data_IF_857966022975
#
_entry.id   IF_857966022975
#
_cell.length_a   1.000
_cell.length_b   1.000
_cell.length_c   1.000
_cell.angle_alpha   90.00
_cell.angle_beta   90.00
_cell.angle_gamma   90.00
#
_symmetry.space_group_name_H-M   'P 1'
#
loop_
_entity.id
_entity.type
_entity.pdbx_description
1 polymer ?
#
# COMPACT_ATOMS: atom_id res chain seq x y z
N UNK A 1 24.09 -27.88 2.27
CA UNK A 1 23.57 -27.82 0.96
C UNK A 1 23.54 -26.09 2.05
N UNK A 2 24.35 -25.42 1.28
CA UNK A 2 23.92 -23.77 1.98
C UNK A 2 22.87 -22.99 1.90
N UNK A 3 22.45 -22.68 2.79
CA UNK A 3 21.05 -22.05 2.63
C UNK A 3 21.21 -21.06 1.90
N UNK A 4 20.81 -20.40 0.66
CA UNK A 4 20.83 -19.46 -0.39
C UNK A 4 19.99 -18.11 0.82
N UNK A 5 20.52 -17.21 0.77
CA UNK A 5 20.21 -15.78 1.17
C UNK A 5 18.85 -15.32 0.76
N UNK A 6 18.12 -14.61 1.44
CA UNK A 6 16.91 -13.85 1.11
C UNK A 6 17.27 -13.11 1.05
N UNK A 7 16.58 -12.12 0.18
CA UNK A 7 15.82 -10.77 0.01
C UNK A 7 14.76 -10.35 0.17
N UNK A 8 13.88 -9.17 0.77
CA UNK A 8 13.28 -8.76 0.89
C UNK A 8 12.67 -7.01 1.08
N UNK A 9 12.05 -6.98 -0.12
CA UNK A 9 12.40 -5.27 -0.28
C UNK A 9 10.66 -5.19 -0.73
N UNK A 10 10.28 -3.82 0.06
CA UNK A 10 8.93 -3.22 -0.16
C UNK A 10 8.60 -2.12 -0.54
N UNK A 11 7.82 -1.35 -1.43
CA UNK A 11 7.40 -0.34 -1.53
C UNK A 11 6.40 0.30 -0.80
N UNK A 12 6.33 1.56 -0.45
CA UNK A 12 4.99 2.05 0.29
C UNK A 12 4.19 1.13 -0.57
N UNK A 13 2.61 1.36 0.14
CA UNK A 13 1.38 1.04 -0.43
C UNK A 13 1.02 2.46 -1.31
N UNK A 14 0.32 2.46 -2.48
CA UNK A 14 0.20 4.21 -2.81
C UNK A 14 -1.42 3.83 -3.10
N UNK A 15 -1.68 5.33 -2.61
CA UNK A 15 -2.95 6.03 -2.31
C UNK A 15 -3.45 6.19 -4.19
N UNK A 16 -4.85 5.43 -4.11
CA UNK A 16 -5.23 5.31 -5.40
C UNK A 16 -6.09 6.32 -5.67
N UNK A 17 -6.05 7.77 -4.56
CA UNK A 17 -6.55 8.77 -5.30
C UNK A 17 -6.79 9.75 -6.45
N UNK A 18 -5.57 9.27 -7.66
CA UNK A 18 -5.17 10.00 -8.76
C UNK A 18 -4.25 8.76 -9.47
N UNK A 19 -4.14 9.41 -10.41
CA UNK A 19 -3.09 8.08 -11.40
C UNK A 19 -1.80 8.29 -10.73
N UNK A 20 -0.75 7.69 -11.14
CA UNK A 20 0.99 7.80 -10.61
C UNK A 20 1.19 8.53 -11.16
N UNK A 21 2.21 9.44 -10.68
CA UNK A 21 3.03 10.50 -11.17
C UNK A 21 4.59 9.89 -11.13
N UNK A 22 5.65 10.70 -11.51
CA UNK A 22 7.33 10.52 -11.39
C UNK A 22 7.39 10.05 -9.86
N UNK A 23 7.41 10.65 -9.12
CA UNK A 23 7.65 10.28 -7.31
C UNK A 23 7.40 8.69 -7.22
N UNK A 24 6.16 8.26 -8.23
CA UNK A 24 5.57 6.69 -7.64
C UNK A 24 6.84 5.72 -8.64
N UNK A 25 7.05 6.31 -9.78
CA UNK A 25 7.71 5.82 -10.98
C UNK A 25 9.61 5.73 -9.70
N UNK A 26 9.83 6.89 -9.41
CA UNK A 26 11.06 6.39 -8.73
C UNK A 26 11.28 5.84 -7.71
N UNK A 27 10.53 5.14 -7.04
CA UNK A 27 10.33 4.62 -5.53
C UNK A 27 10.40 3.48 -6.63
N UNK A 28 9.48 2.85 -6.97
CA UNK A 28 9.67 1.51 -8.21
C UNK A 28 10.77 1.54 -8.40
N UNK A 29 11.52 1.89 -9.39
CA UNK A 29 12.75 1.43 -9.75
C UNK A 29 13.60 1.39 -8.98
N UNK A 30 13.61 1.90 -8.12
CA UNK A 30 14.83 1.84 -6.74
C UNK A 30 14.74 0.54 -5.73
N UNK A 31 13.28 0.24 -5.59
CA UNK A 31 13.04 -0.79 -5.14
C UNK A 31 13.66 -2.30 -6.08
N UNK A 32 13.35 -1.80 -7.41
CA UNK A 32 13.15 -3.02 -8.56
C UNK A 32 14.51 -3.42 -8.48
N UNK A 33 15.64 -2.26 -8.99
CA UNK A 33 16.65 -2.31 -9.06
C UNK A 33 17.57 -2.64 -7.72
N UNK A 34 17.15 -2.90 -6.42
CA UNK A 34 18.17 -3.83 -5.26
C UNK A 34 17.79 -4.34 -5.53
N UNK A 35 16.34 -5.14 -5.71
CA UNK A 35 15.94 -6.19 -5.85
C UNK A 35 16.73 -7.18 -7.02
N UNK A 36 16.88 -6.81 -8.38
CA UNK A 36 17.44 -7.21 -9.30
C UNK A 36 19.20 -7.37 -8.87
N UNK A 37 19.73 -6.59 -8.28
CA UNK A 37 20.87 -6.42 -7.70
C UNK A 37 21.08 -7.68 -6.37
N UNK A 38 20.07 -7.85 -5.79
CA UNK A 38 20.57 -9.10 -5.50
C UNK A 38 20.41 -10.41 -5.61
N UNK A 39 19.27 -10.72 -7.04
CA UNK A 39 19.09 -11.75 -7.26
C UNK A 39 20.03 -12.34 -8.23
N UNK A 40 20.73 -11.13 -8.84
CA UNK A 40 22.08 -11.57 -9.63
C UNK A 40 23.10 -12.34 -8.68
N UNK A 41 23.22 -11.39 -7.64
CA UNK A 41 24.22 -12.19 -6.60
C UNK A 41 23.77 -13.64 -6.47
N UNK A 42 22.43 -14.12 -6.79
CA UNK A 42 21.96 -15.58 -6.58
C UNK A 42 21.27 -15.86 -5.58
N UNK A 43 20.74 -14.83 -4.35
CA UNK A 43 20.13 -14.40 -3.29
C UNK A 43 18.51 -15.01 -3.98
N UNK A 44 17.66 -15.35 -3.16
CA UNK A 44 16.32 -14.84 -3.10
C UNK A 44 15.34 -14.12 -2.79
N UNK A 45 15.25 -13.22 -3.89
CA UNK A 45 14.56 -11.64 -4.20
C UNK A 45 13.63 -11.60 -4.38
N UNK A 46 12.73 -10.73 -3.52
CA UNK A 46 11.63 -10.92 -3.77
C UNK A 46 10.66 -9.70 -3.52
N UNK A 47 9.78 -8.98 -4.46
CA UNK A 47 9.40 -7.41 -4.43
C UNK A 47 7.78 -7.59 -4.31
N UNK A 48 7.64 -6.34 -3.15
CA UNK A 48 6.33 -6.45 -3.67
C UNK A 48 5.85 -5.07 -3.35
N UNK A 49 5.18 -4.72 -4.02
CA UNK A 49 4.28 -3.26 -3.82
C UNK A 49 3.06 -3.42 -4.11
N UNK A 50 2.11 -2.53 -4.16
CA UNK A 50 0.90 -2.54 -3.92
C UNK A 50 0.16 -1.02 -4.36
N UNK A 51 -1.47 -1.41 -4.00
CA UNK A 51 -2.33 0.10 -3.53
C UNK A 51 -2.70 0.06 -2.03
N UNK A 52 -2.66 1.35 -2.16
CA UNK A 52 -3.47 1.50 -0.61
C UNK A 52 -5.05 1.86 -0.99
N UNK A 53 -6.14 1.17 -0.46
CA UNK A 53 -7.65 1.91 -1.33
C UNK A 53 -8.58 1.51 -0.17
N UNK A 54 -8.10 2.22 1.08
CA UNK A 54 -9.02 2.64 2.10
C UNK A 54 -8.90 3.92 2.43
N UNK A 55 -10.25 4.69 3.26
CA UNK A 55 -9.39 6.24 3.34
C UNK A 55 -10.74 6.95 2.87
N UNK A 56 -10.63 8.19 3.57
CA UNK A 56 -11.16 9.65 3.06
C UNK A 56 -11.44 10.45 1.76
N UNK A 57 -9.87 10.29 1.33
CA UNK A 57 -9.55 10.64 0.08
C UNK A 57 -10.02 9.99 -0.82
N UNK A 58 -9.74 8.75 -0.89
CA UNK A 58 -10.33 7.70 -2.20
C UNK A 58 -12.53 7.93 -2.19
N UNK A 59 -12.59 7.66 -0.53
CA UNK A 59 -14.20 7.91 -0.36
C UNK A 59 -14.69 8.80 -1.32
N UNK A 60 -14.18 9.91 -1.36
CA UNK A 60 -14.52 11.69 -1.78
C UNK A 60 -14.30 11.93 -3.48
N UNK A 61 -13.08 11.16 -3.93
CA UNK A 61 -12.97 11.09 -4.95
C UNK A 61 -13.92 9.73 -5.79
N UNK A 62 -14.17 9.13 -5.31
CA UNK A 62 -15.09 8.10 -5.96
C UNK A 62 -16.24 9.14 -5.80
N UNK A 63 -16.78 9.51 -5.02
CA UNK A 63 -17.85 10.08 -4.79
C UNK A 63 -18.11 11.51 -6.67
N UNK A 64 -16.66 12.16 -6.12
CA UNK A 64 -17.02 13.08 -7.33
C UNK A 64 -16.71 13.02 -8.64
N UNK A 65 -16.58 11.35 -8.88
CA UNK A 65 -16.68 10.92 -9.62
C UNK A 65 -17.82 9.72 -10.37
N UNK A 66 -18.80 9.94 -9.27
CA UNK A 66 -20.14 9.09 -9.17
C UNK A 66 -20.05 7.56 -9.35
N UNK A 67 -18.71 7.01 -8.90
CA UNK A 67 -18.72 5.65 -8.93
C UNK A 67 -18.58 5.14 -7.09
N UNK A 68 -18.26 3.72 -7.03
CA UNK A 68 -18.32 3.23 -5.71
C UNK A 68 -16.80 2.98 -5.43
N UNK A 69 -16.31 3.68 -4.53
CA UNK A 69 -14.81 3.07 -3.74
C UNK A 69 -14.23 2.30 -4.38
N UNK A 70 -14.59 0.73 -4.57
CA UNK A 70 -14.48 -0.25 -4.92
C UNK A 70 -14.17 -0.10 -6.56
N UNK A 71 -15.01 0.28 -7.54
CA UNK A 71 -14.73 0.73 -8.69
C UNK A 71 -13.91 1.68 -9.09
N UNK A 72 -13.89 2.77 -8.39
CA UNK A 72 -12.93 3.65 -8.64
C UNK A 72 -11.61 3.33 -8.77
N UNK A 73 -11.28 2.35 -7.19
CA UNK A 73 -10.00 1.52 -7.33
C UNK A 73 -9.49 0.82 -8.52
N UNK A 74 -10.52 -0.12 -8.68
CA UNK A 74 -10.34 -1.25 -9.24
C UNK A 74 -10.21 -0.43 -11.37
N UNK A 75 -10.60 0.81 -11.65
CA UNK A 75 -10.05 1.31 -12.55
C UNK A 75 -8.72 2.07 -12.47
N UNK A 76 -9.00 2.49 -11.64
CA UNK A 76 -6.95 3.47 -11.21
C UNK A 76 -6.05 2.14 -11.15
N UNK A 77 -5.96 1.09 -10.64
CA UNK A 77 -5.19 -0.41 -10.95
C UNK A 77 -5.05 -0.52 -12.07
N UNK A 78 -6.49 -1.00 -12.73
CA UNK A 78 -5.94 -1.34 -14.34
C UNK A 78 -5.69 -0.82 -15.40
N UNK A 79 -6.18 0.50 -14.85
CA UNK A 79 -6.13 1.32 -16.32
C UNK A 79 -4.83 2.65 -16.13
N UNK A 80 -4.20 2.64 -14.97
CA UNK A 80 -2.89 3.29 -14.51
C UNK A 80 -1.44 2.56 -13.52
N UNK A 81 -2.02 2.13 -12.87
CA UNK A 81 -1.17 1.49 -11.93
C UNK A 81 -0.49 0.49 -12.69
N UNK A 82 -1.06 -1.15 -12.73
CA UNK A 82 -0.48 -1.86 -13.44
C UNK A 82 0.66 -1.81 -14.90
N UNK A 83 -0.06 -0.52 -15.63
CA UNK A 83 0.34 0.04 -16.86
C UNK A 83 1.78 0.80 -16.73
N UNK A 84 1.64 1.37 -15.57
CA UNK A 84 3.11 2.22 -14.91
C UNK A 84 4.12 1.25 -15.02
N UNK A 85 4.00 0.24 -13.96
CA UNK A 85 5.02 -0.91 -14.00
C UNK A 85 5.64 -1.50 -15.21
N UNK A 86 4.15 -2.09 -16.18
CA UNK A 86 5.13 -2.85 -17.16
C UNK A 86 5.43 -1.85 -18.09
N UNK A 87 5.24 -0.33 -17.89
CA UNK A 87 5.89 0.95 -19.05
C UNK A 87 7.61 0.95 -18.46
N UNK A 88 7.58 0.91 -17.17
CA UNK A 88 9.12 0.87 -16.43
C UNK A 88 9.35 -0.23 -16.14
N UNK A 89 9.00 -1.44 -16.87
CA UNK A 89 10.07 -2.68 -16.39
C UNK A 89 9.90 -3.49 -14.70
N UNK A 90 9.73 -2.97 -14.56
CA UNK A 90 9.22 -3.20 -12.77
C UNK A 90 8.85 -4.55 -12.72
N UNK A 91 9.44 -5.78 -11.97
CA UNK A 91 9.61 -7.54 -11.69
C UNK A 91 9.14 -7.57 -10.41
N UNK A 92 8.25 -6.85 -9.90
CA UNK A 92 7.79 -7.66 -8.56
C UNK A 92 7.27 -8.84 -8.83
N UNK A 93 7.12 -9.37 -7.82
CA UNK A 93 7.16 -11.06 -7.43
C UNK A 93 5.50 -10.75 -7.25
N UNK A 94 4.77 -9.71 -6.51
CA UNK A 94 3.36 -9.34 -5.92
C UNK A 94 3.20 -8.03 -6.03
N UNK A 95 2.01 -7.95 -6.53
CA UNK A 95 1.36 -6.73 -5.88
C UNK A 95 0.14 -6.62 -5.12
N UNK A 96 -0.09 -6.43 -3.97
CA UNK A 96 -0.72 -6.42 -2.72
C UNK A 96 -1.98 -5.00 -2.74
N UNK A 97 -3.49 -5.45 -2.97
CA UNK A 97 -4.43 -4.51 -3.04
C UNK A 97 -4.48 -4.41 -1.22
N UNK A 98 -4.95 -3.60 -0.73
CA UNK A 98 -5.48 -3.48 0.52
C UNK A 98 -7.04 -4.16 0.43
N UNK A 99 -7.41 -4.02 -0.84
CA UNK A 99 -9.01 -4.52 -0.61
C UNK A 99 -8.87 -6.19 -0.94
N UNK A 100 -7.83 -6.89 -1.37
CA UNK A 100 -8.10 -7.73 -1.33
C UNK A 100 -8.37 -8.79 -0.25
N UNK A 101 -9.41 -9.64 -0.63
CA UNK A 101 -9.62 -10.77 0.79
C UNK A 101 -8.52 -11.50 1.11
N UNK A 102 -7.31 -11.48 1.05
CA UNK A 102 -5.99 -12.29 1.50
C UNK A 102 -5.90 -11.07 2.27
N UNK A 103 -5.59 -10.12 2.13
CA UNK A 103 -4.82 -8.91 2.91
C UNK A 103 -5.44 -8.95 3.89
N UNK A 104 -6.95 -8.43 3.60
CA UNK A 104 -8.44 -8.31 4.93
C UNK A 104 -8.02 -9.23 5.90
N UNK A 105 -8.17 -10.52 5.23
CA UNK A 105 -8.79 -11.59 6.23
C UNK A 105 -6.80 -11.65 6.72
N UNK A 106 -6.11 -11.63 6.64
CA UNK A 106 -4.71 -11.77 7.85
C UNK A 106 -4.41 -10.49 8.32
N UNK A 107 -5.34 -9.12 8.05
CA UNK A 107 -5.45 -8.03 9.05
C UNK A 107 -6.02 -7.86 10.05
N UNK A 108 -7.47 -8.92 10.24
CA UNK A 108 -8.39 -9.39 11.20
C UNK A 108 -7.94 -10.36 11.99
N UNK A 109 -7.16 -11.25 11.69
CA UNK A 109 -6.38 -12.76 12.55
C UNK A 109 -5.64 -12.15 13.15
N UNK A 110 -4.83 -11.04 12.30
CA UNK A 110 -3.78 -10.16 13.08
C UNK A 110 -3.75 -9.28 14.52
N UNK A 111 -4.75 -8.75 14.28
CA UNK A 111 -5.62 -7.75 15.22
C UNK A 111 -6.16 -8.92 16.04
N UNK A 112 -7.00 -9.55 15.60
CA UNK A 112 -7.81 -10.38 16.99
C UNK A 112 -6.48 -10.96 17.64
N UNK A 113 -5.59 -11.04 17.23
CA UNK A 113 -4.40 -11.81 18.05
C UNK A 113 -4.07 -10.96 19.03
N UNK A 114 -3.63 -9.76 18.61
CA UNK A 114 -3.26 -8.68 19.73
C UNK A 114 -4.35 -7.67 20.80
N UNK A 115 -5.90 -8.27 19.87
CA UNK A 115 -6.55 -7.85 21.26
C UNK A 115 -6.99 -8.99 21.88
N UNK A 116 -6.83 -10.15 21.89
CA UNK A 116 -6.67 -11.46 22.38
C UNK A 116 -5.78 -11.60 23.17
N UNK A 117 -4.57 -10.91 23.09
CA UNK A 117 -3.04 -10.60 24.08
C UNK A 117 -3.24 -9.47 24.81
N UNK A 118 -3.98 -8.93 24.74
CA UNK A 118 -4.70 -7.09 25.47
C UNK A 118 -3.32 -6.09 24.76
N UNK A 119 -3.38 -6.11 23.54
CA UNK A 119 -2.13 -4.83 23.39
C UNK A 119 -3.07 -3.93 22.82
N UNK A 120 -4.70 -4.18 22.43
CA UNK A 120 -5.42 -3.06 21.48
C UNK A 120 -6.66 -3.46 22.61
N UNK A 121 -6.88 -2.12 22.95
CA UNK A 121 -8.20 -1.88 23.81
C UNK A 121 -9.32 -0.95 23.33
N UNK A 122 -10.63 -0.72 23.58
CA UNK A 122 -11.48 0.29 23.37
C UNK A 122 -11.03 1.11 24.15
N UNK A 123 -10.82 2.50 23.54
CA UNK A 123 -11.05 3.51 23.75
C UNK A 123 -11.65 5.17 23.41
N UNK A 124 -11.63 6.17 23.83
CA UNK A 124 -11.93 7.27 23.56
C UNK A 124 -11.13 8.54 22.81
N UNK A 125 -11.30 8.98 22.18
CA UNK A 125 -9.82 9.99 21.84
C UNK A 125 -11.05 11.14 21.27
N UNK A 126 -10.86 12.75 21.67
CA UNK A 126 -11.42 13.83 21.05
C UNK A 126 -10.21 15.33 20.64
N UNK A 127 -10.73 15.65 19.56
CA UNK A 127 -10.24 16.15 19.08
C UNK A 127 -10.37 16.71 17.35
N UNK A 128 -9.47 18.23 16.72
CA UNK A 128 -9.82 18.47 15.52
C UNK A 128 -9.46 17.22 14.44
N UNK A 129 -9.79 16.98 13.76
CA UNK A 129 -9.07 16.24 13.09
C UNK A 129 -9.20 16.80 11.39
N UNK A 130 -7.88 16.38 11.28
CA UNK A 130 -7.52 17.02 9.89
C UNK A 130 -7.79 16.26 8.61
N UNK A 131 -8.46 16.45 7.58
CA UNK A 131 -8.50 15.39 6.38
C UNK A 131 -7.50 15.01 5.69
N UNK A 132 -7.03 16.19 5.26
CA UNK A 132 -5.22 16.49 4.03
C UNK A 132 -4.47 15.60 4.66
N UNK A 133 -3.98 15.67 6.01
CA UNK A 133 -2.76 14.85 6.62
C UNK A 133 -3.06 13.98 7.68
N UNK A 134 -4.87 13.12 7.56
CA UNK A 134 -5.45 12.31 8.01
C UNK A 134 -4.89 11.60 9.93
N UNK A 135 -4.89 12.85 10.12
CA UNK A 135 -4.49 12.51 11.56
C UNK A 135 -5.45 13.21 12.65
N UNK A 136 -5.24 13.63 13.80
CA UNK A 136 -6.06 14.16 15.02
C UNK A 136 -4.55 15.43 15.17
N UNK A 137 -5.06 16.92 15.17
CA UNK A 137 -4.46 17.94 15.96
C UNK A 137 -4.89 18.00 17.27
N UNK A 138 -3.47 18.72 17.64
CA UNK A 138 -3.40 19.28 19.21
C UNK A 138 -3.59 21.02 18.59
N UNK A 139 -4.48 21.91 19.85
CA UNK A 139 -4.69 23.03 19.67
C UNK A 139 -3.40 23.95 20.06
N UNK A 140 -2.22 23.27 19.70
CA UNK A 140 -1.23 24.58 19.13
C UNK A 140 -0.62 23.70 17.65
N UNK A 141 -1.46 22.65 16.91
CA UNK A 141 -0.97 22.77 15.55
C UNK A 141 -2.28 23.33 14.56
N UNK A 142 -2.70 23.77 15.53
CA UNK A 142 -3.98 24.85 14.73
C UNK A 142 -3.73 26.09 14.28
#
# INVERSE_FOLDING_TARGET
MSSSKSFYATTPIFYVNDAPHIGHAYTEVAADVLTRWHAQRGENAFLLTGTDEHGEKILRTAAANKVSPKDWADKLVSEAWLPLLDTIDINNQDFIRTTDERHERNVQVFLQKLKDTGFIYQGSYEGNYCVGCEEYKTEGDL
#
